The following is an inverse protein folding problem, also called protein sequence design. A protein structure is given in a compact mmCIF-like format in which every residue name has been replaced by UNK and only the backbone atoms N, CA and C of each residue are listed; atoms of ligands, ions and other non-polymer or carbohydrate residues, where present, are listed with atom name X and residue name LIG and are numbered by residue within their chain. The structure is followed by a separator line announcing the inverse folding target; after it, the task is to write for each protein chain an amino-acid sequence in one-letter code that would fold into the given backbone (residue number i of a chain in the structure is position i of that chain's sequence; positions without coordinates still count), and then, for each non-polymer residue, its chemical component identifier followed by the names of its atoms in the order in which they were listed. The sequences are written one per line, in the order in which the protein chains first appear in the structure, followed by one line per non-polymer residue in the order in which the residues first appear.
data_IF_418763079623
#
_entry.id   IF_418763079623
#
_cell.length_a   1.000
_cell.length_b   1.000
_cell.length_c   1.000
_cell.angle_alpha   90.00
_cell.angle_beta   90.00
_cell.angle_gamma   90.00
#
_symmetry.space_group_name_H-M   'P 1'
#
loop_
_entity.id
_entity.type
_entity.pdbx_description
1 polymer ?
#
# COMPACT_ATOMS: atom_id res chain seq x y z
N UNK A 1 -43.13 32.80 -17.88
CA UNK A 1 -44.59 32.20 -17.89
C UNK A 1 -44.30 31.04 -17.73
N UNK A 2 -45.01 30.12 -16.23
CA UNK A 2 -45.93 28.82 -16.33
C UNK A 2 -44.80 27.60 -15.34
N UNK A 3 -44.45 26.98 -14.51
CA UNK A 3 -45.98 26.88 -13.88
C UNK A 3 -44.66 26.13 -12.74
N UNK A 4 -45.09 26.34 -11.19
CA UNK A 4 -45.17 25.72 -10.07
C UNK A 4 -45.80 24.44 -9.59
N UNK A 5 -45.46 23.13 -9.60
CA UNK A 5 -46.53 22.17 -8.91
C UNK A 5 -45.36 21.75 -7.78
N UNK A 6 -46.47 22.41 -6.33
CA UNK A 6 -46.27 21.48 -5.24
C UNK A 6 -46.33 19.83 -5.31
N UNK A 7 -46.00 18.62 -4.71
CA UNK A 7 -46.03 18.30 -4.39
C UNK A 7 -46.17 17.74 -3.25
N UNK A 8 -47.03 17.55 -2.29
CA UNK A 8 -47.39 17.02 -0.83
C UNK A 8 -47.29 15.71 -0.31
N UNK A 9 -46.76 15.35 0.28
CA UNK A 9 -46.66 13.61 0.92
C UNK A 9 -47.02 14.10 2.00
N UNK A 10 -47.94 12.89 2.81
CA UNK A 10 -48.55 13.12 3.79
C UNK A 10 -47.90 12.11 5.01
N UNK A 11 -47.91 12.31 6.13
CA UNK A 11 -46.76 11.95 7.02
C UNK A 11 -48.03 10.45 7.97
N UNK A 12 -47.94 9.53 7.86
CA UNK A 12 -48.74 8.63 8.60
C UNK A 12 -47.65 8.15 9.72
N UNK A 13 -48.20 8.65 10.92
CA UNK A 13 -47.99 8.72 12.59
C UNK A 13 -49.03 7.04 12.60
N UNK A 14 -48.16 6.03 12.56
CA UNK A 14 -48.94 4.47 13.38
C UNK A 14 -48.06 4.54 15.17
N UNK A 15 -48.86 4.92 15.56
CA UNK A 15 -48.61 4.64 17.15
C UNK A 15 -49.11 3.02 17.36
N UNK A 16 -48.34 2.74 18.03
CA UNK A 16 -48.15 1.06 19.02
C UNK A 16 -47.69 0.80 19.91
N UNK A 17 -48.62 0.63 20.40
CA UNK A 17 -48.52 0.95 22.09
C UNK A 17 -47.30 -0.36 22.55
N UNK A 18 -47.14 -0.16 23.62
CA UNK A 18 -46.32 -0.94 24.89
C UNK A 18 -46.61 -2.61 24.72
N UNK A 19 -45.08 -2.92 25.46
CA UNK A 19 -45.41 -4.28 26.47
C UNK A 19 -44.26 -4.27 27.02
N UNK A 20 -44.10 -3.84 28.33
CA UNK A 20 -43.54 -4.07 29.67
C UNK A 20 -43.14 -5.53 29.68
N UNK A 21 -42.05 -5.99 30.19
CA UNK A 21 -41.48 -6.60 30.74
C UNK A 21 -40.27 -7.42 30.57
N UNK A 22 -39.32 -7.01 31.74
CA UNK A 22 -37.85 -7.85 31.48
C UNK A 22 -36.79 -7.41 31.63
N UNK A 23 -36.25 -6.80 32.56
CA UNK A 23 -35.37 -6.19 33.28
C UNK A 23 -34.04 -7.59 33.21
N UNK A 24 -33.09 -7.20 32.23
CA UNK A 24 -32.01 -8.41 32.21
C UNK A 24 -30.67 -6.56 31.44
N UNK A 25 -30.32 -6.23 32.66
CA UNK A 25 -29.23 -5.30 32.38
C UNK A 25 -27.82 -5.53 32.43
N UNK A 26 -27.80 -6.88 31.51
CA UNK A 26 -26.78 -6.81 30.66
C UNK A 26 -26.15 -5.74 29.95
N UNK A 27 -25.81 -4.92 30.22
CA UNK A 27 -25.08 -4.02 29.33
C UNK A 27 -23.65 -4.50 28.72
N UNK A 28 -23.76 -5.17 28.21
CA UNK A 28 -21.97 -6.05 27.56
C UNK A 28 -21.58 -4.47 27.03
N UNK A 29 -21.21 -3.75 27.83
CA UNK A 29 -19.93 -2.35 27.49
C UNK A 29 -19.35 -3.23 26.30
N UNK A 30 -19.92 -2.84 25.39
CA UNK A 30 -18.74 -3.65 23.81
C UNK A 30 -17.17 -2.71 24.11
N UNK A 31 -16.20 -3.41 24.83
CA UNK A 31 -15.01 -2.70 24.62
C UNK A 31 -14.97 -2.14 23.44
N UNK A 32 -14.19 -0.89 23.28
CA UNK A 32 -14.11 -0.45 22.16
C UNK A 32 -13.43 -0.64 21.35
N UNK A 33 -13.72 -2.11 20.60
CA UNK A 33 -12.99 -2.60 19.27
C UNK A 33 -11.89 -1.66 18.52
N UNK A 34 -10.74 -2.02 19.00
CA UNK A 34 -9.33 -1.42 18.18
C UNK A 34 -9.38 -1.75 17.11
N UNK A 35 -9.33 -0.90 16.01
CA UNK A 35 -9.24 -1.28 14.54
C UNK A 35 -8.03 -2.19 14.33
N UNK A 36 -8.40 -3.57 13.53
CA UNK A 36 -7.42 -3.97 13.24
C UNK A 36 -6.55 -3.16 12.51
N UNK A 37 -5.21 -3.47 12.51
CA UNK A 37 -4.37 -2.87 11.77
C UNK A 37 -4.49 -3.33 10.36
N UNK A 38 -4.70 -2.08 9.60
CA UNK A 38 -4.51 -2.40 7.83
C UNK A 38 -3.39 -3.37 7.23
N UNK A 39 -3.75 -4.30 6.20
CA UNK A 39 -3.02 -5.49 5.65
C UNK A 39 -1.84 -5.42 5.31
N UNK A 40 -0.69 -6.22 5.62
CA UNK A 40 0.53 -6.26 5.25
C UNK A 40 0.37 -5.54 3.47
N UNK A 41 -0.23 -5.81 2.64
CA UNK A 41 -0.83 -5.58 1.28
C UNK A 41 -1.07 -4.41 0.88
N UNK A 42 -1.54 -3.14 2.10
CA UNK A 42 -1.84 -1.88 2.08
C UNK A 42 -0.33 -1.07 2.65
N UNK A 43 0.03 -2.07 3.44
CA UNK A 43 1.79 -1.32 3.74
C UNK A 43 2.34 -1.06 2.95
N UNK A 44 2.72 -1.99 2.58
CA UNK A 44 3.82 -2.07 1.32
C UNK A 44 2.79 -1.37 -0.05
N UNK A 45 1.51 -1.22 -0.23
CA UNK A 45 1.40 -0.08 -1.55
C UNK A 45 1.87 1.30 -0.78
N UNK A 46 1.73 1.48 0.08
CA UNK A 46 1.77 3.11 1.12
C UNK A 46 3.16 3.54 0.80
N UNK A 47 4.08 1.80 1.14
CA UNK A 47 5.39 2.32 0.83
C UNK A 47 5.80 2.18 -0.22
N UNK A 48 5.86 1.70 -1.60
CA UNK A 48 5.45 2.24 -2.74
C UNK A 48 5.09 3.44 -3.37
N UNK A 49 4.02 4.24 -3.00
CA UNK A 49 3.54 5.31 -3.28
C UNK A 49 4.11 6.62 -2.87
N UNK A 50 4.89 6.48 -1.58
CA UNK A 50 5.87 7.26 -1.00
C UNK A 50 6.92 7.36 -2.00
N UNK A 51 7.56 5.83 -2.39
CA UNK A 51 9.15 5.94 -2.86
C UNK A 51 8.83 6.40 -4.75
N UNK A 52 7.61 6.60 -5.01
CA UNK A 52 7.27 6.80 -6.08
C UNK A 52 6.85 8.49 -6.35
N UNK A 53 7.14 9.28 -5.09
CA UNK A 53 6.80 10.74 -5.08
C UNK A 53 5.97 10.97 -5.85
N UNK A 54 6.03 12.22 -6.67
CA UNK A 54 4.98 12.68 -7.60
C UNK A 54 5.28 12.51 -9.18
N UNK A 55 6.14 11.07 -9.06
CA UNK A 55 6.23 10.65 -10.68
C UNK A 55 4.28 10.11 -11.30
N UNK A 56 4.32 11.02 -12.40
CA UNK A 56 2.95 10.39 -13.17
C UNK A 56 2.77 8.72 -13.44
N UNK A 57 4.29 8.62 -14.35
CA UNK A 57 4.11 7.20 -14.30
C UNK A 57 5.43 6.13 -13.87
N UNK A 58 4.45 5.12 -12.72
CA UNK A 58 5.38 4.18 -12.37
C UNK A 58 5.36 2.65 -12.86
N UNK A 59 6.33 2.16 -12.86
CA UNK A 59 6.50 1.23 -13.02
C UNK A 59 6.89 0.19 -11.62
N UNK A 60 5.87 -0.90 -11.00
CA UNK A 60 6.35 -1.55 -10.10
C UNK A 60 6.26 -3.00 -10.80
N UNK A 61 7.65 -3.85 -10.00
CA UNK A 61 7.88 -4.95 -10.11
C UNK A 61 6.89 -5.83 -9.79
N UNK A 62 6.39 -6.66 -10.82
CA UNK A 62 5.16 -7.63 -10.35
C UNK A 62 5.55 -8.62 -9.21
N UNK A 63 5.82 -8.26 -8.21
CA UNK A 63 6.33 -9.04 -6.86
C UNK A 63 7.27 -9.04 -6.31
N UNK A 64 7.54 -9.26 -4.40
CA UNK A 64 8.57 -9.68 -4.31
C UNK A 64 10.32 -9.97 -4.82
N UNK A 65 10.89 -8.69 -3.88
CA UNK A 65 11.92 -8.80 -4.49
C UNK A 65 12.85 -9.79 -3.17
N UNK A 66 13.60 -11.14 -3.23
CA UNK A 66 14.37 -12.17 -2.48
C UNK A 66 15.09 -12.00 -2.10
N UNK A 67 15.50 -10.55 -0.87
CA UNK A 67 16.47 -10.16 -0.16
C UNK A 67 16.86 -10.57 0.96
N UNK A 68 18.26 -11.14 1.72
CA UNK A 68 18.22 -11.24 2.70
C UNK A 68 17.78 -10.85 3.76
N UNK A 69 17.54 -10.77 4.61
CA UNK A 69 16.54 -10.45 5.90
C UNK A 69 17.18 -9.32 6.58
N UNK A 70 18.72 -9.40 6.63
CA UNK A 70 19.68 -8.06 6.80
C UNK A 70 19.96 -7.06 5.82
N UNK A 71 19.36 -7.15 4.76
CA UNK A 71 19.42 -6.25 3.64
C UNK A 71 18.00 -5.78 4.16
N UNK A 72 16.92 -6.41 3.94
CA UNK A 72 15.22 -5.94 4.30
C UNK A 72 15.52 -5.07 5.52
N UNK A 73 16.14 -5.03 6.15
CA UNK A 73 16.13 -4.57 7.87
C UNK A 73 16.95 -3.62 7.56
N UNK A 74 17.88 -2.99 6.24
CA UNK A 74 18.71 -2.08 5.93
C UNK A 74 19.69 -1.81 7.13
N UNK A 75 20.11 -3.01 7.52
CA UNK A 75 21.82 -3.61 8.34
C UNK A 75 22.73 -3.46 7.25
N UNK A 76 22.53 -4.10 6.30
CA UNK A 76 23.21 -4.09 5.13
C UNK A 76 22.81 -3.87 3.84
N UNK A 77 23.84 -2.42 2.90
CA UNK A 77 23.66 -2.27 1.92
C UNK A 77 23.24 -3.36 0.66
N UNK A 78 22.56 -3.20 -0.33
CA UNK A 78 22.46 -3.86 -1.63
C UNK A 78 23.56 -4.01 -2.30
N UNK A 79 24.59 -4.41 -2.67
CA UNK A 79 25.13 -5.00 -3.88
C UNK A 79 24.59 -4.75 -5.60
N UNK A 80 23.85 -3.73 -5.49
CA UNK A 80 23.16 -3.54 -6.76
C UNK A 80 24.13 -3.57 -7.88
N UNK A 81 26.07 -3.59 -8.42
CA UNK A 81 26.09 -3.75 -9.23
C UNK A 81 26.70 -5.28 -9.18
N UNK A 82 26.70 -6.23 -8.50
CA UNK A 82 26.95 -7.25 -8.83
C UNK A 82 25.91 -8.21 -8.58
N UNK A 83 26.39 -8.62 -10.41
CA UNK A 83 25.38 -9.69 -10.88
C UNK A 83 24.21 -10.67 -10.28
N UNK A 84 24.14 -11.01 -9.20
CA UNK A 84 23.59 -12.44 -8.68
C UNK A 84 22.61 -11.94 -7.63
N UNK A 85 22.33 -10.52 -7.14
CA UNK A 85 21.19 -10.27 -6.15
C UNK A 85 20.74 -8.78 -6.19
N UNK A 86 20.99 -8.83 -7.94
CA UNK A 86 20.21 -7.19 -8.00
C UNK A 86 18.52 -7.97 -8.92
N UNK A 87 17.76 -7.21 -7.62
CA UNK A 87 16.25 -7.03 -8.04
C UNK A 87 16.00 -6.89 -9.07
N UNK A 88 16.56 -5.50 -10.08
CA UNK A 88 16.22 -4.93 -11.11
C UNK A 88 16.90 -5.68 -12.20
N UNK A 89 16.94 -6.86 -12.14
CA UNK A 89 17.73 -7.50 -13.24
C UNK A 89 16.94 -9.03 -13.50
N UNK A 90 15.94 -9.27 -12.70
CA UNK A 90 15.81 -10.59 -12.59
C UNK A 90 14.05 -10.34 -12.22
N UNK A 91 13.31 -11.13 -12.53
CA UNK A 91 11.95 -12.01 -12.38
C UNK A 91 11.91 -12.02 -10.85
N UNK A 92 10.90 -11.17 -10.49
CA UNK A 92 10.55 -11.75 -8.74
C UNK A 92 10.40 -13.12 -8.50
N UNK A 93 10.49 -13.70 -7.98
CA UNK A 93 9.95 -15.31 -7.36
C UNK A 93 8.81 -15.32 -6.87
N UNK A 94 8.12 -14.50 -6.58
CA UNK A 94 6.55 -14.57 -6.02
C UNK A 94 6.01 -13.36 -6.65
N UNK A 95 4.88 -13.60 -7.38
CA UNK A 95 4.26 -12.41 -7.19
C UNK A 95 3.25 -11.67 -6.78
N UNK A 96 2.73 -10.43 -7.12
CA UNK A 96 1.26 -9.92 -6.38
C UNK A 96 0.39 -11.05 -6.51
N UNK A 97 -0.44 -11.40 -5.86
CA UNK A 97 -2.09 -11.28 -5.84
C UNK A 97 -2.85 -10.43 -6.41
N UNK A 98 -3.79 -10.45 -6.89
CA UNK A 98 -4.78 -9.72 -7.35
C UNK A 98 -5.35 -8.45 -6.14
N UNK A 99 -5.19 -8.81 -5.01
CA UNK A 99 -5.79 -8.44 -3.84
C UNK A 99 -4.38 -7.04 -3.42
N UNK A 100 -3.39 -7.73 -4.05
CA UNK A 100 -2.28 -7.05 -3.39
C UNK A 100 -1.86 -5.72 -4.47
N UNK A 101 -2.16 -6.22 -6.02
CA UNK A 101 -2.02 -5.20 -7.05
C UNK A 101 -3.48 -3.84 -6.60
N UNK A 102 -4.44 -4.54 -6.33
CA UNK A 102 -5.56 -3.33 -6.19
C UNK A 102 -5.10 -2.80 -4.91
N UNK A 103 -4.70 -3.11 -3.96
CA UNK A 103 -3.82 -2.04 -2.96
C UNK A 103 -3.00 -1.31 -3.28
N UNK A 104 -2.09 -1.52 -4.00
CA UNK A 104 -1.24 -0.78 -4.78
C UNK A 104 -1.36 0.21 -5.97
N UNK A 105 -2.19 -0.24 -6.86
CA UNK A 105 -3.34 0.79 -7.92
C UNK A 105 -4.10 1.82 -6.81
N UNK A 106 -4.50 1.52 -5.98
CA UNK A 106 -5.41 2.17 -5.12
C UNK A 106 -4.79 3.57 -4.56
N UNK A 107 -3.34 3.16 -3.55
CA UNK A 107 -2.30 4.19 -2.98
C UNK A 107 -1.82 4.94 -3.96
N UNK A 108 -1.87 4.92 -5.29
CA UNK A 108 -1.06 5.56 -6.34
C UNK A 108 -2.05 6.64 -6.85
N UNK A 109 -3.41 6.66 -6.11
CA UNK A 109 -4.86 8.10 -6.04
C UNK A 109 -4.80 8.29 -7.67
N UNK A 110 -4.91 7.48 -8.20
CA UNK A 110 -5.24 7.65 -10.16
C UNK A 110 -4.10 7.98 -10.84
N UNK A 111 -3.03 7.52 -10.38
CA UNK A 111 -2.10 7.31 -11.58
C UNK A 111 -1.68 6.42 -11.86
N UNK A 112 -1.23 6.64 -13.29
CA UNK A 112 -0.73 5.13 -13.67
C UNK A 112 0.15 4.45 -13.67
N UNK A 113 0.19 2.36 -12.71
CA UNK A 113 1.35 1.76 -12.66
C UNK A 113 0.88 0.96 -13.30
N UNK A 114 2.18 0.79 -14.22
CA UNK A 114 2.21 -0.33 -14.76
C UNK A 114 3.40 -1.68 -14.12
N UNK A 115 2.46 -2.74 -13.94
CA UNK A 115 2.84 -4.38 -13.44
C UNK A 115 3.86 -4.37 -13.81
N UNK A 116 5.43 -4.83 -13.92
CA UNK A 116 6.09 -5.26 -14.66
C UNK A 116 6.67 -6.62 -14.31
N UNK A 117 6.86 -7.55 -14.97
CA UNK A 117 6.86 -9.07 -15.01
C UNK A 117 8.68 -9.30 -15.43
N UNK A 118 9.23 -8.77 -16.40
CA UNK A 118 10.55 -8.61 -16.21
C UNK A 118 10.93 -7.31 -16.23
N UNK A 119 11.77 -7.43 -15.51
CA UNK A 119 11.99 -5.84 -15.13
C UNK A 119 13.41 -5.41 -15.77
N UNK A 120 14.17 -6.61 -16.50
CA UNK A 120 15.50 -6.59 -16.97
C UNK A 120 15.19 -5.79 -18.68
N UNK A 121 13.86 -6.51 -19.02
CA UNK A 121 13.22 -6.36 -20.13
C UNK A 121 12.93 -4.72 -20.29
N UNK A 122 12.01 -4.69 -19.37
CA UNK A 122 11.42 -3.22 -18.70
C UNK A 122 12.48 -2.10 -18.71
N UNK A 123 13.74 -1.95 -18.37
CA UNK A 123 14.64 -1.45 -18.09
C UNK A 123 15.40 -1.17 -19.58
N UNK A 124 15.11 -2.04 -20.67
CA UNK A 124 15.86 -2.11 -21.82
C UNK A 124 14.95 -1.03 -22.96
N UNK A 125 13.58 -1.37 -22.67
CA UNK A 125 12.43 -0.40 -23.68
C UNK A 125 11.94 0.85 -23.04
N UNK A 126 12.00 1.41 -21.90
CA UNK A 126 11.40 2.35 -21.04
C UNK A 126 12.40 3.25 -21.56
N UNK A 127 11.43 4.64 -21.68
CA UNK A 127 12.46 5.80 -21.54
C UNK A 127 13.04 6.03 -20.89
N UNK A 128 14.10 7.11 -20.69
CA UNK A 128 15.14 7.46 -20.18
C UNK A 128 14.45 8.32 -19.00
N UNK A 129 14.76 7.99 -17.31
CA UNK A 129 14.08 8.79 -16.49
C UNK A 129 12.75 8.00 -16.03
N UNK A 130 11.98 6.61 -16.72
CA UNK A 130 11.49 6.28 -16.06
C UNK A 130 11.35 5.73 -14.79
N UNK A 131 10.26 5.55 -13.85
CA UNK A 131 10.56 5.64 -12.92
C UNK A 131 9.99 3.54 -12.44
N UNK A 132 10.88 2.40 -11.82
CA UNK A 132 10.87 1.26 -11.75
C UNK A 132 11.02 1.35 -10.51
N UNK A 133 10.23 0.70 -9.77
CA UNK A 133 9.59 0.28 -8.29
C UNK A 133 10.23 -1.26 -8.34
N UNK A 134 11.01 -1.67 -7.08
CA UNK A 134 11.09 -3.15 -6.86
C UNK A 134 10.72 -3.15 -5.30
N UNK A 135 10.01 -3.93 -4.72
CA UNK A 135 9.55 -4.06 -3.17
C UNK A 135 9.73 -5.60 -2.37
N UNK A 136 10.43 -5.19 -1.36
CA UNK A 136 10.75 -6.35 -0.16
C UNK A 136 9.02 -6.43 0.15
N UNK A 137 8.60 -8.25 0.81
CA UNK A 137 7.34 -7.69 1.91
C UNK A 137 7.44 -7.27 2.71
N UNK A 138 6.63 -6.88 3.42
CA UNK A 138 6.73 -5.99 4.45
C UNK A 138 7.16 -6.62 5.75
N UNK A 139 7.94 -6.25 6.82
CA UNK A 139 8.53 -7.01 8.14
C UNK A 139 8.14 -6.06 8.93
N UNK A 140 6.51 -6.48 9.39
CA UNK A 140 5.14 -5.74 10.35
C UNK A 140 5.45 -6.73 11.61
N UNK A 141 5.65 -5.03 12.72
CA UNK A 141 5.33 -5.56 14.06
C UNK A 141 4.07 -4.91 14.72
N UNK A 142 2.79 -5.37 14.47
CA UNK A 142 1.76 -4.54 15.10
C UNK A 142 1.46 -3.51 14.09
N UNK A 143 1.63 -2.27 14.41
CA UNK A 143 0.83 -1.29 13.76
C UNK A 143 2.01 -0.23 13.09
N UNK A 144 3.47 -1.11 13.11
CA UNK A 144 4.37 -0.87 12.90
C UNK A 144 5.12 -1.65 11.65
N UNK A 145 6.03 -1.04 10.72
CA UNK A 145 6.66 -2.01 9.88
C UNK A 145 8.34 -1.47 8.75
N UNK A 146 8.48 -1.83 8.16
CA UNK A 146 9.51 -1.94 7.28
C UNK A 146 9.13 -2.62 6.41
N UNK A 147 9.31 -1.42 5.08
CA UNK A 147 9.59 -2.25 3.65
C UNK A 147 10.80 -1.69 2.88
N UNK A 148 11.53 -2.28 2.03
CA UNK A 148 12.59 -1.49 1.24
C UNK A 148 12.40 -1.70 0.07
N UNK A 149 12.30 -0.58 -0.57
CA UNK A 149 11.62 -0.42 -1.79
C UNK A 149 13.00 -0.07 -2.50
N UNK A 150 13.38 -0.92 -4.07
CA UNK A 150 14.73 -0.04 -4.79
C UNK A 150 14.02 0.40 -5.71
N UNK A 151 14.81 1.96 -6.07
CA UNK A 151 14.79 2.33 -7.59
C UNK A 151 15.69 1.44 -8.41
N UNK A 152 14.76 1.73 -9.44
CA UNK A 152 15.85 0.97 -10.55
C UNK A 152 16.60 1.60 -11.76
N UNK A 153 15.69 3.15 -11.80
CA UNK A 153 15.75 3.97 -12.55
C UNK A 153 15.55 5.29 -12.02
N UNK A 154 15.97 6.33 -12.29
CA UNK A 154 17.47 6.48 -13.24
C UNK A 154 18.73 6.27 -12.37
N UNK A 155 19.12 5.73 -11.62
CA UNK A 155 20.24 4.93 -11.06
C UNK A 155 19.34 4.08 -9.92
N UNK A 156 19.97 2.94 -9.83
CA UNK A 156 19.48 2.52 -8.75
C UNK A 156 19.78 2.44 -7.17
N UNK A 157 18.78 3.03 -6.80
CA UNK A 157 18.53 3.61 -5.08
C UNK A 157 17.73 2.38 -4.28
N UNK A 158 18.43 2.88 -2.80
CA UNK A 158 17.88 1.94 -2.11
C UNK A 158 17.09 2.56 -0.85
N UNK A 159 15.93 1.90 -0.33
CA UNK A 159 14.84 3.38 0.21
C UNK A 159 14.43 2.12 1.26
N UNK A 160 14.89 2.19 2.31
CA UNK A 160 14.03 1.14 3.78
C UNK A 160 12.87 2.77 4.02
N UNK A 161 11.60 2.34 3.87
CA UNK A 161 10.41 2.93 4.25
C UNK A 161 10.00 2.17 5.64
N UNK A 162 10.17 3.17 6.18
CA UNK A 162 9.07 3.16 7.42
C UNK A 162 7.83 3.48 7.50
N UNK A 163 6.82 2.44 7.58
CA UNK A 163 5.46 2.28 7.43
C UNK A 163 4.88 1.97 8.85
N UNK A 164 3.73 3.21 8.90
CA UNK A 164 2.86 3.23 10.50
C UNK A 164 1.60 3.29 10.67
N UNK A 165 0.56 2.40 10.89
CA UNK A 165 -0.85 2.49 11.01
C UNK A 165 -1.47 3.19 11.64
N UNK A 166 -2.17 4.69 11.69
CA UNK A 166 -2.37 5.54 12.24
C UNK A 166 -4.34 5.22 12.87
N UNK A 167 -4.48 4.20 12.75
CA UNK A 167 -5.82 3.80 12.84
C UNK A 167 -6.90 3.65 11.58
N UNK A 168 -6.76 4.22 10.42
CA UNK A 168 -6.94 4.03 9.27
C UNK A 168 -6.24 4.27 8.12
N UNK A 169 -5.08 4.63 8.18
CA UNK A 169 -4.08 4.21 6.94
C UNK A 169 -3.35 4.01 7.06
N UNK A 170 -2.03 2.82 6.21
CA UNK A 170 -0.87 3.49 6.49
C UNK A 170 -0.30 4.06 6.06
N UNK A 171 0.99 5.05 6.71
CA UNK A 171 1.49 5.96 6.49
C UNK A 171 2.81 5.95 6.46
N UNK A 172 3.47 6.39 5.56
CA UNK A 172 4.91 5.80 5.11
C UNK A 172 5.95 6.96 4.98
N UNK A 173 7.23 6.92 5.60
CA UNK A 173 8.25 7.54 5.91
C UNK A 173 9.38 7.19 5.52
N UNK A 174 10.81 7.81 5.16
CA UNK A 174 11.91 7.26 4.95
C UNK A 174 12.65 7.65 6.08
N UNK A 175 13.04 6.08 6.20
CA UNK A 175 14.23 6.18 7.89
C UNK A 175 15.78 6.26 7.07
N UNK A 176 15.88 6.13 5.89
CA UNK A 176 17.37 6.81 5.45
C UNK A 176 17.58 5.98 3.96
N UNK A 177 18.05 7.14 3.29
CA UNK A 177 18.44 6.77 1.74
C UNK A 177 19.87 6.71 1.47
N UNK A 178 20.07 5.24 1.43
CA UNK A 178 21.68 4.77 1.13
C UNK A 178 21.93 5.32 -0.26
N UNK A 179 22.56 7.00 0.09
CA UNK A 179 22.93 7.41 -1.13
C UNK A 179 24.68 6.82 -1.05
N UNK A 180 24.89 6.37 -1.99
CA UNK A 180 26.37 6.10 -2.95
C UNK A 180 26.75 6.99 -4.05
#
# INVERSE_FOLDING_TARGET
MWRLTAAVVAVLVLAGCASTAGADRDAHRSAPTTPSPGTPAQAMAAALAFAAHSDPEVGVVDGYAALPLAVQRGEQPIDLAGGHANPCARPPTQRFTSSERAAIQAAFGGRTVAFVQDPAAALRQRPPGSLLLVATRPLLAGRRGTVMVLSCMPGPQQVLVTVQWDGHAWQATATGTGKR
#
